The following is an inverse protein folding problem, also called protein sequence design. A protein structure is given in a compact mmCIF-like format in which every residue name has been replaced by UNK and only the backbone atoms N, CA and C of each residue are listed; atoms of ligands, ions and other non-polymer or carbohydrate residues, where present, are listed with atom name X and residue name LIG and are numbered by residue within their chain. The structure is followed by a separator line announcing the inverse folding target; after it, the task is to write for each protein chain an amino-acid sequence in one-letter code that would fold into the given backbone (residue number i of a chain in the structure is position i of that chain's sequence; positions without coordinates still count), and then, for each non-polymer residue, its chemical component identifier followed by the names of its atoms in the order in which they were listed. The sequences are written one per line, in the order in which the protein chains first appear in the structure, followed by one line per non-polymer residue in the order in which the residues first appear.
data_IF_118909336397
#
_entry.id   IF_118909336397
#
_cell.length_a   1.000
_cell.length_b   1.000
_cell.length_c   1.000
_cell.angle_alpha   90.00
_cell.angle_beta   90.00
_cell.angle_gamma   90.00
#
_symmetry.space_group_name_H-M   'P 1'
#
loop_
_entity.id
_entity.type
_entity.pdbx_description
1 polymer ?
#
# COMPACT_ATOMS: atom_id res chain seq x y z
N UNK A 1 8.29 -16.24 -17.80
CA UNK A 1 9.21 -14.87 -17.74
C UNK A 1 8.68 -14.55 -16.42
N UNK A 2 9.96 -14.50 -15.62
CA UNK A 2 10.32 -14.34 -14.59
C UNK A 2 10.06 -12.46 -14.29
N UNK A 3 9.30 -11.72 -13.41
CA UNK A 3 9.39 -10.53 -13.62
C UNK A 3 10.95 -9.78 -13.23
N UNK A 4 11.19 -8.78 -14.24
CA UNK A 4 12.43 -7.94 -14.27
C UNK A 4 13.19 -7.19 -13.11
N UNK A 5 11.95 -7.08 -12.24
CA UNK A 5 12.76 -6.59 -10.50
C UNK A 5 13.06 -7.94 -9.84
N UNK A 6 12.26 -9.21 -9.62
CA UNK A 6 12.66 -10.10 -9.30
C UNK A 6 13.61 -10.77 -9.32
N UNK A 7 14.20 -10.39 -11.15
CA UNK A 7 15.46 -11.34 -11.54
C UNK A 7 16.50 -10.19 -11.05
N UNK A 8 16.36 -8.78 -11.12
CA UNK A 8 17.39 -7.62 -10.55
C UNK A 8 17.38 -8.03 -8.99
N UNK A 9 16.60 -8.31 -8.03
CA UNK A 9 17.15 -8.58 -6.79
C UNK A 9 17.58 -10.08 -6.56
N UNK A 10 17.45 -10.89 -7.40
CA UNK A 10 18.48 -12.48 -6.63
C UNK A 10 19.48 -12.11 -7.40
N UNK A 11 19.88 -11.90 -8.72
CA UNK A 11 21.21 -11.47 -9.20
C UNK A 11 22.17 -10.57 -8.72
N UNK A 12 21.51 -9.04 -8.19
CA UNK A 12 22.44 -8.42 -8.24
C UNK A 12 22.14 -7.77 -6.38
N UNK A 13 20.84 -7.74 -5.98
CA UNK A 13 20.78 -6.58 -4.97
C UNK A 13 20.89 -8.27 -3.69
N UNK A 14 20.08 -9.31 -3.65
CA UNK A 14 20.39 -10.02 -2.76
C UNK A 14 21.91 -10.55 -2.32
N UNK A 15 23.13 -10.57 -3.28
CA UNK A 15 24.37 -10.73 -3.46
C UNK A 15 24.96 -9.30 -2.51
N UNK A 16 24.63 -8.68 -3.73
CA UNK A 16 25.26 -7.19 -2.58
C UNK A 16 25.03 -6.66 -1.11
N UNK A 17 23.64 -7.13 -0.56
CA UNK A 17 23.00 -7.20 0.84
C UNK A 17 24.08 -8.01 1.45
N UNK A 18 24.47 -9.69 1.11
CA UNK A 18 25.00 -10.49 2.17
C UNK A 18 26.11 -9.73 2.22
N UNK A 19 26.85 -9.61 1.33
CA UNK A 19 28.34 -8.96 1.30
C UNK A 19 28.22 -8.05 2.23
N UNK A 20 27.59 -6.68 2.05
CA UNK A 20 27.60 -5.43 2.73
C UNK A 20 27.23 -5.98 4.57
N UNK A 21 26.20 -6.64 4.64
CA UNK A 21 25.62 -6.75 5.89
C UNK A 21 26.48 -8.09 6.59
N UNK A 22 27.46 -8.77 5.69
CA UNK A 22 28.42 -9.63 6.70
C UNK A 22 27.45 -11.02 6.59
N UNK A 23 25.79 -11.31 6.22
CA UNK A 23 25.45 -12.03 6.98
C UNK A 23 25.96 -13.33 5.89
N UNK A 24 25.77 -14.90 6.83
CA UNK A 24 25.98 -15.68 6.10
C UNK A 24 24.71 -16.35 5.79
N UNK A 25 23.35 -16.51 5.85
CA UNK A 25 22.68 -17.46 6.17
C UNK A 25 21.87 -16.06 4.99
N UNK A 26 21.29 -17.31 4.16
CA UNK A 26 20.36 -17.08 3.01
C UNK A 26 19.12 -16.10 3.19
N UNK A 27 18.57 -17.26 4.24
CA UNK A 27 17.25 -16.40 4.97
C UNK A 27 17.16 -15.38 5.51
N UNK A 28 18.45 -14.81 6.30
CA UNK A 28 18.21 -14.34 6.88
C UNK A 28 18.10 -13.09 6.64
N UNK A 29 18.52 -12.46 5.21
CA UNK A 29 18.77 -11.32 4.44
C UNK A 29 16.95 -10.52 4.31
N UNK A 30 17.43 -9.46 4.12
CA UNK A 30 16.06 -8.48 4.14
C UNK A 30 14.83 -8.73 2.67
N UNK A 31 14.29 -8.62 2.57
CA UNK A 31 12.86 -8.71 1.63
C UNK A 31 11.98 -8.17 1.15
N UNK A 32 11.69 -7.56 0.62
CA UNK A 32 10.32 -7.33 0.61
C UNK A 32 9.16 -8.23 0.30
N UNK A 33 8.23 -7.97 1.36
CA UNK A 33 7.06 -8.40 2.10
C UNK A 33 6.06 -8.23 1.45
N UNK A 34 5.39 -6.59 1.54
CA UNK A 34 4.61 -6.20 0.31
C UNK A 34 4.56 -4.97 0.57
N UNK A 35 3.68 -4.11 -0.59
CA UNK A 35 3.88 -2.83 -0.20
C UNK A 35 2.42 -2.49 -0.35
N UNK A 36 1.95 -1.55 0.58
CA UNK A 36 0.46 -0.99 1.07
C UNK A 36 0.33 0.51 0.53
N UNK A 37 -0.42 0.46 -0.56
CA UNK A 37 -0.92 1.86 -1.14
C UNK A 37 -1.87 2.56 -0.56
N UNK A 38 -2.04 3.54 0.36
CA UNK A 38 -3.29 4.59 0.78
C UNK A 38 -3.44 5.74 0.69
N UNK A 39 -4.50 6.13 0.42
CA UNK A 39 -5.44 7.04 0.33
C UNK A 39 -5.93 7.97 1.14
N UNK A 40 -6.41 8.90 1.68
CA UNK A 40 -6.98 9.33 2.96
C UNK A 40 -7.49 10.52 1.43
N UNK A 41 -8.89 10.34 1.82
CA UNK A 41 -9.60 11.31 0.69
C UNK A 41 -10.46 12.38 1.73
N UNK A 42 -10.37 12.88 2.21
CA UNK A 42 -10.66 13.53 3.70
C UNK A 42 -11.86 14.60 3.09
N UNK A 43 -11.82 14.96 2.35
CA UNK A 43 -13.34 15.61 1.40
C UNK A 43 -14.48 14.58 1.23
N UNK A 44 -14.10 12.83 1.20
CA UNK A 44 -15.07 12.50 0.96
C UNK A 44 -15.67 11.91 2.24
N UNK A 45 -15.98 13.11 3.28
CA UNK A 45 -17.09 13.12 4.06
C UNK A 45 -17.70 13.97 3.85
N UNK A 46 -17.43 15.25 2.83
CA UNK A 46 -18.32 16.50 2.25
C UNK A 46 -18.84 15.62 0.67
N UNK A 47 -18.50 14.79 0.03
CA UNK A 47 -18.70 14.34 -1.48
C UNK A 47 -18.61 12.89 -1.61
N UNK A 48 -19.45 11.85 -1.62
CA UNK A 48 -18.93 10.41 -1.74
C UNK A 48 -18.05 10.33 -3.11
N UNK A 49 -18.55 11.28 -4.54
CA UNK A 49 -18.01 10.93 -5.42
C UNK A 49 -16.54 11.05 -5.37
N UNK A 50 -16.34 11.57 -4.63
CA UNK A 50 -14.36 11.74 -4.30
C UNK A 50 -13.96 10.84 -4.17
N UNK A 51 -14.84 9.88 -3.39
CA UNK A 51 -14.52 8.51 -2.69
C UNK A 51 -14.35 7.41 -3.67
N UNK A 52 -15.33 7.69 -4.75
CA UNK A 52 -15.61 6.71 -5.64
C UNK A 52 -14.15 6.88 -6.65
N UNK A 53 -14.10 8.12 -7.61
CA UNK A 53 -13.24 8.31 -8.33
C UNK A 53 -11.60 8.11 -8.02
N UNK A 54 -11.24 8.63 -6.35
CA UNK A 54 -10.04 8.27 -5.65
C UNK A 54 -9.65 6.52 -5.82
N UNK A 55 -10.77 5.50 -5.76
CA UNK A 55 -11.07 4.13 -5.76
C UNK A 55 -10.92 3.98 -6.98
N UNK A 56 -11.45 4.45 -8.16
CA UNK A 56 -11.42 4.00 -9.61
C UNK A 56 -9.95 3.91 -10.19
N UNK A 57 -9.31 5.14 -9.84
CA UNK A 57 -8.14 5.30 -9.66
C UNK A 57 -6.93 4.70 -8.91
N UNK A 58 -7.33 4.15 -7.78
CA UNK A 58 -6.34 3.70 -7.06
C UNK A 58 -6.21 2.07 -7.77
N UNK A 59 -7.46 1.44 -8.23
CA UNK A 59 -7.85 0.33 -9.07
C UNK A 59 -6.88 0.38 -10.60
N UNK A 60 -7.08 1.30 -11.00
CA UNK A 60 -6.38 0.95 -12.30
C UNK A 60 -4.88 1.73 -11.83
N UNK A 61 -4.40 1.91 -11.48
CA UNK A 61 -2.87 2.10 -10.62
C UNK A 61 -2.24 0.65 -9.96
N UNK A 62 -2.92 0.15 -9.53
CA UNK A 62 -2.53 -1.25 -8.21
C UNK A 62 -2.94 -2.60 -9.43
N UNK A 63 -3.91 -1.89 -10.54
CA UNK A 63 -4.57 -3.50 -10.74
C UNK A 63 -5.09 -3.91 -9.81
N UNK A 64 -5.67 -3.73 -8.79
CA UNK A 64 -6.24 -4.43 -7.67
C UNK A 64 -7.75 -4.09 -7.50
N UNK A 65 -9.10 -4.68 -7.19
CA UNK A 65 -9.59 -3.83 -6.52
C UNK A 65 -9.77 -3.32 -5.20
N UNK A 66 -9.22 -2.25 -4.92
CA UNK A 66 -9.19 -1.32 -3.60
C UNK A 66 -10.12 -1.67 -2.09
N UNK A 67 -9.38 -2.04 -0.88
CA UNK A 67 -10.31 -2.02 0.24
C UNK A 67 -10.58 -0.32 0.50
N UNK A 68 -11.85 0.04 1.29
CA UNK A 68 -12.32 1.37 1.71
C UNK A 68 -12.20 1.11 3.39
N UNK A 69 -11.09 2.28 3.41
CA UNK A 69 -11.44 2.40 5.05
C UNK A 69 -12.16 3.23 5.64
N UNK A 70 -12.43 2.65 7.01
CA UNK A 70 -13.66 3.47 7.79
C UNK A 70 -12.80 4.29 9.00
N UNK A 71 -13.77 4.86 9.32
CA UNK A 71 -13.53 5.24 10.78
C UNK A 71 -13.62 4.69 11.56
N UNK A 72 -12.55 4.28 12.51
CA UNK A 72 -12.56 3.67 13.87
C UNK A 72 -13.29 4.42 15.27
N UNK A 73 -13.21 5.65 14.89
CA UNK A 73 -13.41 6.75 16.36
C UNK A 73 -14.34 8.16 15.51
N UNK A 74 -15.40 8.58 16.56
CA UNK A 74 -15.43 10.31 16.13
C UNK A 74 -14.22 10.96 16.18
N UNK A 75 -14.21 11.89 15.66
CA UNK A 75 -13.28 13.35 15.80
C UNK A 75 -14.29 14.44 15.30
N UNK A 76 -14.53 15.16 15.90
CA UNK A 76 -15.68 16.41 15.91
C UNK A 76 -15.04 17.06 15.18
N UNK A 77 -13.73 17.62 15.20
CA UNK A 77 -12.98 18.26 14.62
C UNK A 77 -12.51 18.28 13.19
N UNK A 78 -12.81 17.22 12.60
CA UNK A 78 -12.92 16.63 10.81
C UNK A 78 -14.13 16.14 10.84
N UNK A 79 -15.27 16.45 11.72
CA UNK A 79 -16.89 16.43 11.46
C UNK A 79 -16.87 14.87 10.80
N UNK A 80 -16.15 14.15 11.42
CA UNK A 80 -15.46 12.73 11.07
C UNK A 80 -16.94 11.89 11.93
N UNK A 81 -17.40 10.32 11.72
CA UNK A 81 -18.45 9.69 12.76
C UNK A 81 -17.50 8.43 12.04
N UNK A 82 -17.44 7.23 13.57
CA UNK A 82 -17.32 5.82 13.34
C UNK A 82 -18.07 4.81 12.34
N UNK A 83 -17.46 4.37 11.48
CA UNK A 83 -18.22 3.71 10.37
C UNK A 83 -18.18 4.62 9.06
N UNK A 84 -17.78 5.74 8.97
CA UNK A 84 -17.88 6.62 7.52
C UNK A 84 -16.84 6.50 6.97
N UNK A 85 -16.64 5.92 5.48
CA UNK A 85 -15.50 5.36 4.72
C UNK A 85 -14.47 6.85 4.81
N UNK A 86 -13.42 6.98 4.64
CA UNK A 86 -12.53 8.32 4.76
C UNK A 86 -12.01 7.98 3.78
N UNK A 87 -11.36 6.69 3.44
CA UNK A 87 -10.30 6.14 1.74
C UNK A 87 -10.49 5.23 1.41
N UNK A 88 -9.61 4.69 0.76
CA UNK A 88 -9.00 3.24 0.09
C UNK A 88 -7.71 3.29 0.00
N UNK A 89 -7.26 1.94 0.12
CA UNK A 89 -5.75 1.50 0.49
C UNK A 89 -5.69 -0.47 -0.69
N UNK A 90 -4.91 -0.86 -1.07
CA UNK A 90 -4.20 -1.43 -1.75
C UNK A 90 -2.96 -2.12 -0.73
N UNK A 91 -3.22 -3.70 -1.17
CA UNK A 91 -1.90 -4.12 -0.29
C UNK A 91 -1.17 -5.19 -1.54
N UNK A 92 0.03 -4.75 -2.17
CA UNK A 92 0.45 -5.53 -2.82
C UNK A 92 1.42 -6.36 -2.26
#
# INVERSE_FOLDING_TARGET
MAPRLQERYDSEIRPALAEQLGIKNPMALPRVTKVVINMGVGSAVADKKNLEIAFDAMMDIAGQRPVQTIARKSIAGFKLREGMPIGCKVTL
#
